data_IF_744151785962
#
_entry.id   IF_744151785962
#
_cell.length_a   1.000
_cell.length_b   1.000
_cell.length_c   1.000
_cell.angle_alpha   90.00
_cell.angle_beta   90.00
_cell.angle_gamma   90.00
#
_symmetry.space_group_name_H-M   'P 1'
#
loop_
_entity.id
_entity.type
_entity.pdbx_description
1 polymer ?
#
# COMPACT_ATOMS: atom_id res chain seq x y z
N UNK A 1 -22.86 -11.63 4.74
CA UNK A 1 -21.99 -11.54 4.20
C UNK A 1 -21.98 -10.30 2.96
N UNK A 2 -21.87 -9.14 2.99
CA UNK A 2 -22.06 -8.14 1.88
C UNK A 2 -20.98 -7.94 1.08
N UNK A 3 -20.96 -8.82 -0.35
CA UNK A 3 -19.47 -8.94 -0.90
C UNK A 3 -20.91 -7.48 -1.65
N UNK A 4 -19.16 -7.01 -2.26
CA UNK A 4 -19.37 -5.55 -3.49
C UNK A 4 -19.53 -6.11 -4.48
N UNK A 5 -19.77 -5.89 -5.82
CA UNK A 5 -19.74 -6.24 -7.03
C UNK A 5 -18.99 -4.87 -7.55
N UNK A 6 -17.69 -5.05 -7.60
CA UNK A 6 -17.40 -3.52 -8.41
C UNK A 6 -16.96 -3.90 -9.80
N UNK A 7 -17.18 -2.79 -10.81
CA UNK A 7 -16.71 -2.89 -11.74
C UNK A 7 -14.90 -1.68 -11.98
N UNK A 8 -14.06 -1.76 -12.64
CA UNK A 8 -13.23 -1.41 -12.65
C UNK A 8 -13.54 0.03 -14.06
N UNK A 9 -12.87 1.00 -13.99
CA UNK A 9 -12.76 2.42 -14.65
C UNK A 9 -11.09 1.94 -15.07
N UNK A 10 -10.82 3.00 -16.38
CA UNK A 10 -9.28 2.65 -16.93
C UNK A 10 -9.15 4.25 -17.01
N UNK A 11 -8.11 4.99 -17.48
CA UNK A 11 -7.62 5.86 -17.73
C UNK A 11 -6.21 5.78 -18.21
N UNK A 12 -5.55 6.31 -19.20
CA UNK A 12 -4.71 6.50 -20.10
C UNK A 12 -3.83 6.73 -20.73
N UNK A 13 -2.86 6.06 -21.34
CA UNK A 13 -2.33 6.06 -22.60
C UNK A 13 -2.08 4.34 -23.01
N UNK A 14 -2.11 4.18 -24.20
CA UNK A 14 -1.86 2.26 -24.39
C UNK A 14 -1.01 2.25 -26.09
N UNK A 15 0.13 1.80 -26.05
CA UNK A 15 1.04 1.61 -26.75
C UNK A 15 0.38 1.52 -28.51
N UNK A 16 -1.27 0.80 -28.19
CA UNK A 16 -1.75 0.57 -29.61
C UNK A 16 -2.88 1.43 -29.83
N UNK A 17 -2.69 2.60 -29.48
CA UNK A 17 -3.56 3.64 -29.58
C UNK A 17 -3.08 5.11 -29.42
N UNK A 18 -3.82 6.09 -30.33
CA UNK A 18 -2.68 7.20 -30.60
C UNK A 18 -2.86 8.57 -29.52
N UNK A 19 -4.18 8.41 -28.77
CA UNK A 19 -4.63 9.22 -27.88
C UNK A 19 -5.06 8.49 -26.68
N UNK A 20 -5.50 9.19 -25.43
CA UNK A 20 -5.87 9.02 -24.19
C UNK A 20 -7.10 7.62 -24.35
N UNK A 21 -7.14 6.70 -23.71
CA UNK A 21 -8.51 5.75 -23.49
C UNK A 21 -8.91 5.88 -22.15
N UNK A 22 -10.05 5.92 -22.18
CA UNK A 22 -11.33 6.65 -20.74
C UNK A 22 -12.33 5.55 -20.85
N UNK A 23 -12.67 5.27 -19.68
CA UNK A 23 -13.74 3.95 -19.48
C UNK A 23 -14.79 5.25 -19.76
N UNK A 24 -16.18 5.27 -19.73
CA UNK A 24 -17.54 6.03 -19.98
C UNK A 24 -18.16 5.72 -18.42
N UNK A 25 -17.94 4.74 -17.40
CA UNK A 25 -18.38 5.38 -16.42
C UNK A 25 -17.51 5.73 -15.00
N UNK A 26 -17.52 5.89 -14.23
CA UNK A 26 -16.94 7.18 -13.46
C UNK A 26 -16.48 8.40 -13.27
N UNK A 27 -17.14 9.05 -14.03
CA UNK A 27 -15.81 10.02 -14.95
C UNK A 27 -15.21 11.01 -14.13
N UNK A 28 -16.48 11.45 -12.95
CA UNK A 28 -15.66 11.79 -11.81
C UNK A 28 -14.55 11.72 -10.59
N UNK A 29 -14.37 10.51 -10.79
CA UNK A 29 -13.47 9.88 -10.18
C UNK A 29 -12.28 9.72 -10.99
N UNK A 30 -12.59 9.58 -12.33
CA UNK A 30 -11.06 9.55 -13.38
C UNK A 30 -10.80 11.12 -13.59
N UNK A 31 -11.56 12.08 -13.40
CA UNK A 31 -11.26 13.63 -13.75
C UNK A 31 -10.41 13.84 -12.08
N UNK A 32 -10.73 13.07 -11.39
CA UNK A 32 -9.68 13.38 -10.03
C UNK A 32 -8.20 12.34 -9.97
N UNK A 33 -8.24 11.30 -10.92
CA UNK A 33 -6.89 10.14 -10.78
C UNK A 33 -6.32 11.16 -12.18
N UNK A 34 -6.88 11.78 -13.28
CA UNK A 34 -6.15 12.20 -13.98
C UNK A 34 -5.31 13.52 -13.52
N UNK A 35 -5.89 14.53 -12.82
CA UNK A 35 -5.08 15.64 -12.39
C UNK A 35 -4.16 15.33 -11.09
N UNK A 36 -4.62 14.13 -10.28
CA UNK A 36 -3.38 13.59 -9.71
C UNK A 36 -2.01 12.90 -10.24
N UNK A 37 -2.25 12.04 -11.44
CA UNK A 37 -1.30 11.69 -12.29
C UNK A 37 -0.79 12.73 -13.36
N UNK A 38 -1.17 13.78 -13.49
CA UNK A 38 -0.82 14.67 -14.31
C UNK A 38 -0.02 15.85 -12.98
N UNK A 39 -0.24 15.97 -11.83
CA UNK A 39 0.59 17.04 -11.25
C UNK A 39 1.83 15.92 -10.68
N UNK A 40 1.64 14.15 -10.79
CA UNK A 40 3.15 14.09 -10.25
C UNK A 40 3.80 13.14 -11.69
N UNK A 41 3.55 13.73 -13.10
CA UNK A 41 4.13 13.73 -14.00
C UNK A 41 5.06 15.13 -14.18
N UNK A 42 3.97 16.40 -13.45
CA UNK A 42 5.01 18.02 -13.80
C UNK A 42 6.21 17.83 -12.83
N UNK A 43 5.79 17.09 -11.68
CA UNK A 43 6.63 17.06 -10.19
C UNK A 43 8.04 16.00 -10.63
N UNK A 44 7.90 14.82 -11.93
CA UNK A 44 8.79 13.97 -12.26
C UNK A 44 9.65 14.29 -13.40
N UNK A 45 8.76 15.46 -13.75
CA UNK A 45 9.48 16.05 -15.19
C UNK A 45 10.52 17.26 -14.94
N UNK A 46 10.48 17.55 -13.41
CA UNK A 46 11.72 18.62 -12.87
C UNK A 46 13.01 18.17 -12.92
N UNK A 47 13.10 16.67 -12.78
CA UNK A 47 14.52 16.02 -13.31
C UNK A 47 15.22 16.06 -14.88
N UNK A 48 16.12 16.05 -14.56
CA UNK A 48 16.66 15.78 -15.81
C UNK A 48 16.04 14.45 -16.88
N UNK A 49 16.78 13.78 -15.67
CA UNK A 49 16.53 11.97 -16.06
C UNK A 49 14.98 11.88 -16.39
N UNK A 50 14.14 12.25 -15.64
CA UNK A 50 12.86 11.71 -15.90
C UNK A 50 12.04 10.26 -16.40
N UNK A 51 12.34 10.57 -17.86
CA UNK A 51 12.46 9.34 -19.13
C UNK A 51 12.64 8.45 -18.53
N UNK A 52 13.97 8.06 -18.30
CA UNK A 52 14.79 6.98 -18.06
C UNK A 52 13.89 6.42 -16.40
N UNK A 53 14.40 7.78 -15.67
CA UNK A 53 12.89 6.90 -14.06
C UNK A 53 11.73 6.62 -14.57
N UNK A 54 10.49 7.10 -15.22
CA UNK A 54 9.53 6.91 -15.79
C UNK A 54 9.63 5.06 -16.88
N UNK A 55 10.68 5.06 -17.42
CA UNK A 55 10.80 3.90 -18.18
C UNK A 55 10.86 2.84 -17.33
N UNK A 56 11.65 2.78 -16.55
CA UNK A 56 12.10 1.53 -15.70
C UNK A 56 11.14 1.41 -14.50
N UNK A 57 10.21 2.08 -14.31
CA UNK A 57 8.81 1.88 -13.40
C UNK A 57 8.37 0.84 -13.50
N UNK A 58 8.31 0.12 -12.15
CA UNK A 58 7.46 -1.30 -12.18
C UNK A 58 5.69 -0.49 -11.79
N UNK A 59 4.85 -1.71 -12.52
CA UNK A 59 3.19 -1.58 -11.82
C UNK A 59 3.42 -1.40 -10.70
N UNK A 60 2.44 -0.31 -9.85
CA UNK A 60 2.35 -0.75 -8.70
C UNK A 60 0.66 -0.99 -8.60
N UNK A 61 0.16 -1.43 -7.23
CA UNK A 61 -0.74 -1.38 -6.60
C UNK A 61 -1.08 -0.07 -5.39
N UNK A 62 -2.69 0.37 -5.94
CA UNK A 62 -3.01 1.45 -5.08
C UNK A 62 -4.30 1.35 -4.21
N UNK A 63 -3.94 1.71 -2.83
CA UNK A 63 -5.63 2.36 -2.71
C UNK A 63 -5.40 3.73 -1.62
N UNK A 64 -6.80 4.87 -1.99
CA UNK A 64 -6.68 5.40 -0.91
C UNK A 64 -7.66 5.10 -0.10
N UNK A 65 -7.62 5.66 1.04
CA UNK A 65 -8.57 4.83 2.68
C UNK A 65 -8.41 6.17 3.33
N UNK A 66 -9.69 6.34 4.12
CA UNK A 66 -9.91 7.07 5.29
C UNK A 66 -9.68 6.69 6.58
N UNK A 67 -9.41 6.71 7.51
CA UNK A 67 -9.54 6.64 8.77
C UNK A 67 -11.05 6.32 9.18
N UNK A 68 -12.20 7.47 8.67
CA UNK A 68 -13.31 8.16 9.14
C UNK A 68 -14.54 8.24 8.39
N UNK A 69 -13.94 7.83 6.65
CA UNK A 69 -14.13 7.87 5.14
C UNK A 69 -14.55 6.31 4.83
N UNK A 70 -16.16 6.84 4.84
CA UNK A 70 -15.96 5.00 3.97
C UNK A 70 -16.20 4.82 2.60
N UNK A 71 -15.78 6.24 1.93
CA UNK A 71 -15.42 5.76 0.08
C UNK A 71 -13.86 5.42 0.56
N UNK A 72 -13.37 3.94 0.10
CA UNK A 72 -12.42 3.59 -0.60
C UNK A 72 -12.19 3.79 -2.19
N UNK A 73 -10.96 4.07 -2.74
CA UNK A 73 -10.94 4.06 -3.91
C UNK A 73 -9.56 2.82 -4.04
N UNK A 74 -9.16 2.39 -5.03
CA UNK A 74 -8.79 0.95 -4.95
C UNK A 74 -8.05 0.54 -6.42
N UNK A 75 -6.87 0.56 -6.49
CA UNK A 75 -6.28 0.30 -8.21
C UNK A 75 -5.23 -0.34 -8.80
N UNK A 76 -4.92 -0.11 -10.36
CA UNK A 76 -3.47 -0.79 -10.45
C UNK A 76 -2.76 0.55 -10.80
N UNK A 77 -1.65 0.47 -11.25
CA UNK A 77 -1.09 1.76 -12.24
C UNK A 77 0.49 1.27 -12.23
N UNK A 78 0.52 1.72 -13.75
CA UNK A 78 2.11 1.42 -14.76
C UNK A 78 2.39 2.49 -15.41
N UNK A 79 3.25 2.57 -15.76
CA UNK A 79 4.26 3.62 -16.97
C UNK A 79 3.68 2.70 -18.47
N UNK A 80 3.35 3.76 -19.08
CA UNK A 80 3.36 3.38 -20.27
C UNK A 80 3.47 4.65 -21.54
N UNK A 81 2.85 4.90 -22.84
CA UNK A 81 3.01 5.82 -23.74
C UNK A 81 1.98 5.34 -24.88
N UNK A 82 1.55 6.52 -25.52
CA UNK A 82 0.83 5.97 -26.39
C UNK A 82 1.74 5.64 -27.71
N UNK A 83 0.79 5.30 -29.48
CA UNK A 83 1.73 4.59 -30.56
C UNK A 83 2.80 6.32 -30.47
N UNK A 84 3.04 7.15 -30.56
CA UNK A 84 3.62 8.31 -30.65
C UNK A 84 4.49 8.72 -29.67
N UNK A 85 4.46 7.61 -29.10
CA UNK A 85 5.62 7.18 -27.62
C UNK A 85 5.52 8.38 -26.93
N UNK A 86 4.61 9.28 -26.60
CA UNK A 86 4.35 10.20 -25.39
C UNK A 86 3.82 9.40 -24.05
N UNK A 87 4.86 10.13 -23.34
CA UNK A 87 4.51 9.00 -21.98
C UNK A 87 3.62 9.40 -21.12
N UNK A 88 2.61 8.46 -20.57
CA UNK A 88 1.41 8.94 -19.24
C UNK A 88 1.18 7.31 -18.77
N UNK A 89 0.74 7.65 -17.35
CA UNK A 89 0.42 6.71 -16.63
C UNK A 89 -0.94 5.72 -17.19
N UNK A 90 -1.19 4.63 -17.53
CA UNK A 90 -2.22 3.89 -17.17
C UNK A 90 -2.36 3.42 -16.39
N UNK A 91 -3.83 3.43 -15.54
CA UNK A 91 -4.25 3.13 -14.77
C UNK A 91 -5.59 2.44 -15.04
N UNK A 92 -6.03 1.56 -13.86
CA UNK A 92 -7.18 1.18 -13.28
C UNK A 92 -7.87 1.32 -12.07
N UNK A 93 -8.82 1.64 -11.28
CA UNK A 93 -9.36 2.04 -10.47
C UNK A 93 -10.79 1.65 -10.20
N UNK A 94 -11.53 1.69 -8.88
CA UNK A 94 -12.84 1.53 -8.69
C UNK A 94 -13.22 1.98 -7.37
N UNK A 95 -14.24 2.86 -7.36
CA UNK A 95 -14.70 3.48 -5.94
C UNK A 95 -15.41 2.61 -5.12
N UNK A 96 -15.38 1.96 -3.88
CA UNK A 96 -16.12 1.37 -3.24
C UNK A 96 -16.72 1.41 -1.66
N UNK A 97 -17.85 1.06 -1.25
CA UNK A 97 -17.91 1.60 0.35
C UNK A 97 -17.59 0.74 1.09
N UNK A 98 -16.88 1.50 2.05
CA UNK A 98 -16.90 0.66 3.12
C UNK A 98 -17.22 0.35 4.51
N UNK A 99 -17.61 -0.87 5.24
CA UNK A 99 -18.51 -0.12 6.26
C UNK A 99 -17.84 0.13 7.80
N UNK A 100 -16.50 -0.25 7.98
CA UNK A 100 -15.79 -0.20 9.11
C UNK A 100 -14.27 -0.03 8.51
N UNK A 101 -14.39 1.53 8.16
CA UNK A 101 -12.94 2.18 7.80
C UNK A 101 -11.68 1.66 7.92
N UNK A 102 -11.42 1.85 9.72
CA UNK A 102 -10.16 1.26 10.16
C UNK A 102 -9.75 -0.13 10.09
N UNK A 103 -11.11 -1.17 10.31
CA UNK A 103 -11.13 -2.26 10.26
C UNK A 103 -10.34 -2.76 8.75
N UNK A 104 -11.08 -2.24 8.06
CA UNK A 104 -10.86 -1.97 6.40
C UNK A 104 -9.24 -1.88 5.90
N UNK A 105 -8.64 -1.06 6.01
CA UNK A 105 -7.74 -0.41 6.17
C UNK A 105 -6.34 -1.62 6.34
N UNK A 106 -6.53 -2.09 7.59
CA UNK A 106 -5.79 -3.09 8.72
C UNK A 106 -6.15 -4.93 6.98
N UNK A 107 -7.11 -4.82 6.78
CA UNK A 107 -7.53 -6.13 5.96
C UNK A 107 -7.24 -5.77 4.34
N UNK A 108 -7.56 -3.97 3.90
CA UNK A 108 -7.20 -4.04 2.54
C UNK A 108 -6.30 -4.78 1.91
N UNK A 109 -5.47 -5.29 2.17
CA UNK A 109 -4.59 -5.52 1.57
C UNK A 109 -4.80 -7.38 1.28
N UNK A 110 -5.67 -7.83 1.73
CA UNK A 110 -6.17 -8.95 1.51
C UNK A 110 -7.31 -9.26 1.03
N UNK A 111 -8.06 -7.92 1.02
CA UNK A 111 -9.86 -7.58 0.49
C UNK A 111 -9.11 -7.20 -1.30
N UNK A 112 -8.41 -6.45 -0.96
CA UNK A 112 -7.97 -6.23 -2.91
C UNK A 112 -7.03 -7.28 -3.44
N UNK A 113 -6.61 -8.11 -2.95
CA UNK A 113 -5.36 -9.04 -3.80
C UNK A 113 -5.93 -9.71 -4.87
N UNK A 114 -7.39 -10.01 -5.05
CA UNK A 114 -7.80 -10.95 -6.05
C UNK A 114 -7.95 -9.84 -7.23
N UNK A 115 -8.41 -8.78 -7.00
CA UNK A 115 -8.75 -7.26 -7.56
C UNK A 115 -7.52 -6.98 -8.35
N UNK A 116 -6.55 -6.60 -7.27
CA UNK A 116 -5.49 -6.28 -7.81
C UNK A 116 -4.37 -7.13 -9.03
N UNK A 117 -4.30 -8.36 -8.67
CA UNK A 117 -3.91 -8.87 -9.24
C UNK A 117 -4.41 -9.56 -11.00
N UNK A 118 -5.80 -9.38 -10.80
CA UNK A 118 -6.67 -9.34 -12.24
C UNK A 118 -6.71 -8.38 -13.37
N UNK A 119 -6.17 -6.94 -12.32
CA UNK A 119 -6.12 -5.77 -13.19
C UNK A 119 -4.55 -5.14 -13.79
N UNK A 120 -3.93 -5.68 -12.98
CA UNK A 120 -2.36 -5.96 -13.26
C UNK A 120 -2.07 -6.80 -14.03
N UNK A 121 -2.91 -8.14 -14.34
CA UNK A 121 -2.71 -8.83 -15.74
C UNK A 121 -3.48 -8.37 -16.71
N UNK A 122 -3.85 -7.84 -16.65
CA UNK A 122 -4.87 -7.31 -17.76
C UNK A 122 -4.51 -6.29 -18.04
N UNK A 123 -3.83 -5.28 -17.23
CA UNK A 123 -3.10 -4.15 -17.69
C UNK A 123 -2.02 -4.63 -18.65
N UNK A 124 -1.10 -5.09 -18.04
CA UNK A 124 0.24 -5.60 -18.97
C UNK A 124 -0.11 -6.56 -20.17
N UNK A 125 -1.18 -6.74 -20.28
CA UNK A 125 -2.11 -7.93 -21.56
C UNK A 125 -2.17 -6.27 -22.58
N UNK A 126 -3.04 -5.38 -21.95
CA UNK A 126 -3.13 -4.58 -23.12
C UNK A 126 -2.24 -3.55 -23.37
N UNK A 127 -1.05 -3.34 -22.58
CA UNK A 127 0.22 -2.84 -22.63
C UNK A 127 1.43 -3.60 -24.13
N UNK A 128 0.84 -4.84 -24.58
CA UNK A 128 1.69 -5.41 -25.32
C UNK A 128 0.79 -6.37 -26.24
N UNK A 129 -0.65 -5.26 -26.77
CA UNK A 129 -1.80 -5.62 -27.84
C UNK A 129 -1.46 -4.29 -28.61
N UNK A 130 -1.75 -5.48 -30.04
CA UNK A 130 -1.42 -4.56 -31.42
C UNK A 130 -2.99 -3.96 -31.50
N UNK A 131 -3.84 -4.03 -31.22
CA UNK A 131 -5.22 -3.73 -30.83
C UNK A 131 -5.71 -3.57 -29.25
N UNK A 132 -5.92 -2.74 -28.61
CA UNK A 132 -6.59 -2.75 -27.03
C UNK A 132 -8.29 -2.50 -26.99
N UNK A 133 -8.80 -2.85 -28.50
CA UNK A 133 -10.22 -2.36 -28.40
C UNK A 133 -11.08 -3.66 -27.29
N UNK A 134 -10.88 -4.82 -28.02
CA UNK A 134 -11.38 -5.69 -27.16
C UNK A 134 -10.97 -6.20 -25.60
N UNK A 135 -9.60 -5.93 -25.23
CA UNK A 135 -9.08 -6.11 -23.83
C UNK A 135 -9.54 -4.88 -23.20
N UNK A 136 -9.83 -3.91 -23.85
CA UNK A 136 -10.39 -2.45 -22.63
C UNK A 136 -12.24 -2.68 -22.52
N UNK A 137 -12.55 -3.40 -23.49
CA UNK A 137 -14.31 -4.35 -23.34
C UNK A 137 -14.13 -4.51 -22.22
N UNK A 138 -13.44 -5.73 -22.38
CA UNK A 138 -13.39 -7.13 -21.18
C UNK A 138 -13.16 -6.18 -19.86
N UNK A 139 -12.02 -5.68 -19.97
CA UNK A 139 -11.86 -4.83 -18.80
C UNK A 139 -12.99 -4.02 -17.66
N UNK A 140 -13.59 -3.50 -18.90
CA UNK A 140 -14.70 -2.50 -18.17
C UNK A 140 -16.06 -3.39 -18.01
N UNK A 141 -15.81 -4.64 -18.40
CA UNK A 141 -17.16 -5.43 -18.00
C UNK A 141 -17.12 -6.70 -17.02
N UNK A 142 -15.70 -6.82 -16.64
CA UNK A 142 -15.18 -7.25 -16.08
C UNK A 142 -15.66 -7.00 -14.28
N UNK A 143 -16.41 -8.02 -13.65
CA UNK A 143 -17.09 -7.62 -12.35
C UNK A 143 -15.64 -8.48 -10.96
N UNK A 144 -15.88 -7.73 -10.55
CA UNK A 144 -14.97 -7.72 -8.97
C UNK A 144 -15.43 -8.12 -7.87
N UNK A 145 -15.71 -8.91 -7.13
CA UNK A 145 -16.62 -9.03 -5.72
C UNK A 145 -14.95 -8.93 -4.45
N UNK A 146 -15.41 -7.62 -3.90
CA UNK A 146 -14.60 -7.87 -2.86
C UNK A 146 -15.82 -7.38 -1.58
N UNK A 147 -15.37 -7.76 -0.49
CA UNK A 147 -15.83 -7.97 0.98
C UNK A 147 -15.32 -6.72 1.54
N UNK A 148 -16.72 -6.09 1.80
CA UNK A 148 -16.38 -4.27 2.35
C UNK A 148 -16.93 -4.31 3.37
N UNK A 149 -17.65 -5.21 3.78
CA UNK A 149 -18.82 -5.40 5.10
C UNK A 149 -17.93 -5.49 6.30
N UNK A 150 -18.83 -5.57 7.22
CA UNK A 150 -18.55 -5.42 8.78
C UNK A 150 -18.21 -7.27 8.76
N UNK A 151 -18.69 -7.97 8.47
CA UNK A 151 -18.17 -9.38 8.08
C UNK A 151 -16.94 -10.02 7.17
N UNK A 152 -15.98 -9.17 6.98
CA UNK A 152 -14.95 -9.54 6.60
C UNK A 152 -14.13 -10.91 7.23
N UNK A 153 -15.00 -11.88 7.81
CA UNK A 153 -14.62 -13.18 8.65
C UNK A 153 -13.18 -14.06 7.66
N UNK A 154 -14.10 -14.10 6.56
CA UNK A 154 -12.84 -14.69 5.72
C UNK A 154 -11.34 -14.39 5.93
N UNK A 155 -11.30 -13.02 5.70
CA UNK A 155 -9.89 -12.34 5.32
C UNK A 155 -9.44 -12.26 7.01
N UNK A 156 -10.17 -12.01 8.09
CA UNK A 156 -9.85 -11.97 9.51
C UNK A 156 -9.55 -13.69 9.93
N UNK A 157 -10.32 -14.27 9.62
CA UNK A 157 -9.52 -15.75 9.55
C UNK A 157 -8.08 -16.31 8.93
N UNK A 158 -7.72 -15.88 7.66
CA UNK A 158 -6.55 -16.21 6.73
C UNK A 158 -5.55 -15.35 7.64
N UNK A 159 -5.78 -13.83 7.95
CA UNK A 159 -4.83 -13.24 8.61
C UNK A 159 -4.97 -13.87 10.20
N UNK A 160 -5.59 -14.13 11.00
CA UNK A 160 -5.21 -15.04 12.39
C UNK A 160 -4.77 -16.27 12.58
N UNK A 161 -4.92 -17.35 11.48
CA UNK A 161 -4.27 -18.24 11.34
C UNK A 161 -2.41 -17.82 11.03
N UNK A 162 -2.39 -16.87 9.91
CA UNK A 162 -0.95 -16.21 9.15
C UNK A 162 -0.26 -16.06 10.96
N UNK A 163 -0.87 -14.93 11.78
CA UNK A 163 0.28 -14.66 12.83
C UNK A 163 -0.05 -15.92 13.89
N UNK A 164 -0.85 -16.47 14.16
CA UNK A 164 -0.79 -17.46 14.97
C UNK A 164 0.36 -18.42 14.34
N UNK A 165 0.55 -19.28 13.28
CA UNK A 165 1.51 -20.17 12.81
C UNK A 165 2.91 -19.41 12.60
N UNK A 166 2.72 -18.63 12.30
CA UNK A 166 4.30 -17.19 11.51
C UNK A 166 4.78 -16.66 12.90
N UNK A 167 5.85 -16.99 13.03
CA UNK A 167 6.96 -16.39 14.49
C UNK A 167 7.59 -15.33 13.79
N UNK A 168 8.23 -14.41 14.75
CA UNK A 168 9.13 -13.65 14.43
C UNK A 168 10.31 -13.85 13.68
N UNK A 169 10.70 -15.20 13.87
CA UNK A 169 12.16 -15.42 12.72
C UNK A 169 11.57 -15.38 11.37
N UNK A 170 10.05 -16.79 11.31
CA UNK A 170 9.68 -16.80 10.47
C UNK A 170 9.29 -15.96 9.80
N UNK A 171 8.98 -14.87 9.89
CA UNK A 171 9.02 -13.36 9.09
C UNK A 171 10.03 -13.08 8.57
N UNK A 172 11.26 -12.48 9.35
CA UNK A 172 12.20 -12.32 9.11
C UNK A 172 12.92 -12.76 7.94
N UNK A 173 12.90 -14.25 7.88
CA UNK A 173 13.62 -15.04 7.13
C UNK A 173 12.69 -14.67 5.57
N UNK A 174 11.68 -14.75 5.63
CA UNK A 174 10.80 -14.37 4.37
C UNK A 174 11.08 -12.97 3.71
N UNK A 175 11.69 -12.42 4.47
CA UNK A 175 11.83 -10.96 4.27
C UNK A 175 13.23 -10.63 3.91
N UNK A 176 14.22 -11.22 4.38
CA UNK A 176 15.39 -11.46 4.28
C UNK A 176 15.83 -12.44 2.76
N UNK A 177 14.71 -13.58 2.60
CA UNK A 177 15.03 -14.01 1.13
C UNK A 177 14.77 -13.22 -0.11
N UNK A 178 14.07 -11.78 0.03
CA UNK A 178 13.84 -10.63 -0.83
C UNK A 178 14.57 -9.90 -0.77
N UNK A 179 15.67 -10.14 0.16
CA UNK A 179 17.04 -9.12 -0.07
C UNK A 179 16.88 -7.82 1.12
N UNK A 180 16.16 -7.66 1.95
CA UNK A 180 15.72 -6.96 3.24
C UNK A 180 16.83 -6.98 3.99
N UNK A 181 16.98 -6.33 4.49
CA UNK A 181 18.12 -5.96 6.12
C UNK A 181 17.04 -6.06 6.97
N UNK A 182 16.46 -6.79 7.68
CA UNK A 182 15.38 -6.46 9.01
C UNK A 182 15.77 -7.11 10.32
N UNK A 183 15.81 -6.40 11.44
CA UNK A 183 15.70 -6.87 12.65
C UNK A 183 14.20 -6.43 13.42
N UNK A 184 13.45 -7.68 12.86
CA UNK A 184 11.62 -7.18 13.15
C UNK A 184 11.24 -6.30 14.45
N UNK A 185 12.56 -6.58 15.90
CA UNK A 185 12.65 -6.32 17.14
C UNK A 185 12.58 -4.73 16.58
N UNK A 186 13.84 -3.92 15.98
CA UNK A 186 14.04 -2.52 15.85
C UNK A 186 12.97 -2.04 14.73
N UNK A 187 12.36 -2.88 13.78
CA UNK A 187 11.38 -2.35 12.71
C UNK A 187 10.15 -2.09 13.60
N UNK A 188 9.68 -3.08 14.74
CA UNK A 188 8.41 -2.89 15.65
C UNK A 188 8.65 -1.73 16.72
N UNK A 189 9.67 -1.21 17.07
CA UNK A 189 9.84 -0.79 18.14
C UNK A 189 10.15 0.58 17.49
N UNK A 190 10.87 1.00 16.00
CA UNK A 190 10.58 1.85 15.35
C UNK A 190 9.03 2.72 15.01
N UNK A 191 8.55 1.57 14.51
CA UNK A 191 7.07 1.73 13.84
C UNK A 191 6.15 2.11 15.30
N UNK A 192 6.50 1.88 16.57
CA UNK A 192 5.38 2.52 17.67
C UNK A 192 5.89 3.57 18.01
N UNK A 193 7.34 4.36 18.22
CA UNK A 193 8.37 5.15 18.57
C UNK A 193 7.80 6.37 17.43
N UNK A 194 7.68 5.80 16.04
CA UNK A 194 7.63 6.65 15.14
C UNK A 194 5.95 7.37 15.49
N UNK A 195 4.86 6.23 15.47
CA UNK A 195 3.81 6.50 15.40
C UNK A 195 2.93 6.87 16.11
N UNK A 196 3.59 7.04 17.79
CA UNK A 196 2.90 7.46 18.79
C UNK A 196 2.68 9.21 19.35
N UNK A 197 3.33 9.99 18.47
CA UNK A 197 3.18 11.53 18.59
C UNK A 197 1.59 11.43 17.72
N UNK A 198 1.56 10.57 16.88
CA UNK A 198 -0.18 10.85 15.72
C UNK A 198 -1.38 10.71 16.68
N UNK A 199 -1.21 9.90 18.18
CA UNK A 199 -1.99 9.62 18.74
C UNK A 199 -2.38 10.42 20.04
N UNK A 200 -1.26 11.33 20.29
CA UNK A 200 -1.31 12.67 21.25
C UNK A 200 -1.61 14.06 20.88
N UNK A 201 -0.99 14.01 19.53
CA UNK A 201 -1.64 15.10 18.60
C UNK A 201 -2.88 15.52 18.11
N UNK A 202 -3.22 14.39 17.76
CA UNK A 202 -4.94 14.93 17.20
C UNK A 202 -4.60 15.14 15.34
N UNK A 203 -3.50 15.26 14.89
CA UNK A 203 -2.84 16.19 14.11
C UNK A 203 -3.30 14.96 12.80
N UNK A 204 -3.95 15.56 11.78
CA UNK A 204 -4.14 14.57 10.81
C UNK A 204 -3.04 14.63 9.69
N UNK A 205 -2.20 15.15 9.79
CA UNK A 205 -0.49 15.88 9.03
C UNK A 205 0.34 14.98 9.57
N UNK A 206 1.20 13.97 9.03
CA UNK A 206 2.26 13.34 9.04
C UNK A 206 3.45 14.00 7.49
N UNK A 207 4.28 14.35 7.38
CA UNK A 207 4.79 15.24 6.00
C UNK A 207 5.12 13.99 5.41
N UNK A 208 5.94 13.14 5.84
CA UNK A 208 6.90 12.24 5.58
C UNK A 208 5.92 10.40 5.24
N UNK A 209 6.31 10.00 4.09
CA UNK A 209 5.67 8.30 4.00
C UNK A 209 6.32 7.37 5.40
N UNK A 210 5.33 6.18 5.72
CA UNK A 210 6.42 4.85 6.07
C UNK A 210 6.49 4.02 5.36
N UNK A 211 7.12 3.26 5.13
CA UNK A 211 8.22 2.06 3.59
C UNK A 211 8.34 0.85 4.72
N UNK A 212 7.63 0.11 4.63
CA UNK A 212 7.62 -1.68 4.86
C UNK A 212 8.25 -2.52 4.07
N UNK A 213 9.10 -3.13 4.23
CA UNK A 213 9.40 -4.49 3.97
C UNK A 213 8.47 -5.29 3.26
N UNK A 214 8.29 -5.65 2.01
CA UNK A 214 7.17 -7.18 1.62
C UNK A 214 8.07 -8.19 1.45
N UNK A 215 7.58 -9.54 1.05
CA UNK A 215 7.86 -10.75 0.70
C UNK A 215 7.63 -10.49 -0.68
N UNK A 216 8.29 -11.28 -1.51
CA UNK A 216 8.02 -12.06 -3.05
C UNK A 216 6.84 -12.26 -3.56
N UNK A 217 6.77 -13.23 -3.23
CA UNK A 217 5.39 -14.44 -2.87
C UNK A 217 4.41 -13.39 -2.82
N UNK A 218 2.95 -13.94 -3.61
CA UNK A 218 2.25 -12.87 -3.87
C UNK A 218 1.00 -13.13 -2.45
N UNK A 219 1.07 -14.31 -2.19
CA UNK A 219 0.19 -14.88 -1.02
C UNK A 219 0.64 -14.19 0.51
N UNK A 220 1.84 -14.16 0.66
CA UNK A 220 2.51 -13.47 1.63
C UNK A 220 2.71 -12.04 1.86
N UNK A 221 3.01 -11.78 0.34
CA UNK A 221 2.78 -10.37 -0.02
C UNK A 221 1.39 -9.71 0.99
N UNK A 222 0.10 -9.89 0.51
CA UNK A 222 -0.92 -9.43 0.46
C UNK A 222 -0.77 -9.69 2.61
N UNK A 223 -0.57 -10.94 3.05
CA UNK A 223 -0.86 -11.14 4.45
C UNK A 223 0.49 -10.27 5.17
N UNK A 224 1.67 -10.32 5.05
CA UNK A 224 2.36 -9.07 5.06
C UNK A 224 2.06 -7.77 5.69
N UNK A 225 1.89 -7.45 4.17
CA UNK A 225 0.87 -6.08 3.95
C UNK A 225 0.21 -5.77 4.93
N UNK A 226 -1.02 -6.97 5.65
CA UNK A 226 -2.15 -6.86 6.37
C UNK A 226 -1.23 -6.58 7.82
N UNK A 227 -0.20 -7.30 8.09
CA UNK A 227 0.20 -7.65 9.23
C UNK A 227 0.65 -6.09 9.66
N UNK A 228 1.60 -5.52 8.60
CA UNK A 228 2.01 -3.96 9.00
C UNK A 228 0.39 -2.95 9.38
N UNK A 229 -0.15 -3.17 8.23
CA UNK A 229 -1.60 -2.06 8.56
C UNK A 229 -2.35 -2.36 9.77
N UNK A 230 -2.23 -3.96 10.24
CA UNK A 230 -3.19 -3.93 11.89
C UNK A 230 -1.81 -3.20 12.89
N UNK A 231 -0.70 -3.18 13.01
CA UNK A 231 0.19 -2.21 13.39
C UNK A 231 -0.21 -0.79 13.65
N UNK A 232 -0.33 -0.49 11.96
CA UNK A 232 -0.67 1.31 11.81
C UNK A 232 -1.99 1.80 12.02
N UNK A 233 -2.94 1.11 11.71
CA UNK A 233 -4.06 1.11 11.53
C UNK A 233 -4.56 1.78 13.10
N UNK A 234 -3.84 0.95 14.31
CA UNK A 234 -4.97 1.73 15.49
C UNK A 234 -4.03 2.76 15.66
N UNK A 235 -3.36 3.24 15.42
CA UNK A 235 -3.05 4.86 16.29
C UNK A 235 -3.77 5.81 15.47
N UNK A 236 -4.35 5.19 14.07
CA UNK A 236 -5.08 6.27 13.15
C UNK A 236 -6.79 6.41 13.62
N UNK A 237 -7.25 6.04 14.59
CA UNK A 237 -8.28 6.05 15.79
C UNK A 237 -8.75 7.14 15.33
N UNK A 238 -8.22 8.14 16.41
CA UNK A 238 -8.54 9.40 16.90
C UNK A 238 -8.41 10.62 16.55
N UNK A 239 -8.40 10.48 14.94
CA UNK A 239 -7.83 11.73 13.95
C UNK A 239 -8.42 11.29 12.59
N UNK A 240 -8.68 12.06 12.04
CA UNK A 240 -9.27 11.60 10.12
C UNK A 240 -8.14 11.76 9.29
N UNK A 241 -7.70 10.39 9.00
CA UNK A 241 -6.42 10.45 8.35
C UNK A 241 -6.94 10.02 6.70
N UNK A 242 -6.17 10.27 5.74
CA UNK A 242 -6.13 10.22 4.30
C UNK A 242 -5.00 9.39 4.32
N UNK A 243 -5.53 8.10 3.62
CA UNK A 243 -4.31 7.10 3.19
C UNK A 243 -4.00 7.33 1.56
N UNK A 244 -2.55 6.73 1.23
CA UNK A 244 -2.24 6.39 0.22
C UNK A 244 -1.54 5.31 0.13
N UNK A 245 -1.91 4.07 -0.48
CA UNK A 245 -1.32 2.95 -0.34
C UNK A 245 -0.74 2.10 -1.26
N UNK A 246 0.72 2.07 -1.80
CA UNK A 246 1.39 1.97 -2.65
C UNK A 246 2.25 -0.02 -2.34
N UNK A 247 1.71 -1.11 -3.39
CA UNK A 247 2.31 -1.91 -2.88
C UNK A 247 2.59 -2.17 -4.69
N UNK A 248 4.21 -2.67 -4.44
CA UNK A 248 4.91 -3.13 -5.86
C UNK A 248 6.46 -3.18 -5.37
N UNK A 249 7.26 -3.16 -6.25
CA UNK A 249 8.59 -3.26 -6.73
C UNK A 249 9.08 -2.02 -6.56
N UNK A 250 9.28 -1.32 -5.24
CA UNK A 250 9.35 0.17 -5.04
C UNK A 250 10.81 0.68 -4.75
N UNK A 251 11.61 1.42 -5.33
CA UNK A 251 12.95 1.74 -5.17
C UNK A 251 13.96 0.38 -4.51
N UNK A 252 13.77 -0.46 -5.80
CA UNK A 252 14.58 -1.81 -6.29
C UNK A 252 14.15 -3.02 -5.52
N UNK A 253 13.14 -3.13 -4.33
CA UNK A 253 12.39 -4.18 -3.39
C UNK A 253 11.07 -4.13 -3.34
N UNK A 254 10.40 -5.27 -3.21
CA UNK A 254 8.86 -5.57 -2.50
C UNK A 254 8.60 -4.32 -1.33
N UNK A 255 7.80 -3.49 -1.60
CA UNK A 255 7.48 -2.35 -0.42
C UNK A 255 6.46 -2.33 -0.47
N UNK A 256 6.01 -1.85 0.63
CA UNK A 256 4.01 -1.05 1.23
C UNK A 256 4.79 0.41 1.69
N UNK A 257 4.45 1.08 0.90
CA UNK A 257 4.38 2.26 0.95
C UNK A 257 3.05 3.32 1.90
N UNK A 258 3.21 3.82 2.73
CA UNK A 258 2.17 4.32 3.29
C UNK A 258 2.05 5.64 3.44
N UNK A 259 1.40 6.63 2.76
CA UNK A 259 1.23 8.13 2.65
C UNK A 259 0.41 8.33 3.69
N UNK A 260 0.40 9.76 3.98
CA UNK A 260 -0.57 9.57 5.41
C UNK A 260 -1.51 11.58 4.61
N UNK A 261 -1.41 11.96 3.64
CA UNK A 261 -1.92 13.34 2.97
C UNK A 261 -2.50 12.45 2.02
N UNK A 262 -3.27 11.83 2.03
CA UNK A 262 -4.61 11.85 0.82
C UNK A 262 -3.86 11.11 -0.82
N UNK A 263 -4.54 11.52 -1.48
CA UNK A 263 -4.19 11.39 -2.90
C UNK A 263 -2.99 12.60 -3.21
N UNK A 264 -2.17 12.32 -2.91
CA UNK A 264 -1.23 13.39 -2.99
C UNK A 264 -0.17 12.84 -3.97
N UNK A 265 0.18 13.78 -4.83
CA UNK A 265 0.97 13.90 -6.44
C UNK A 265 2.37 13.41 -5.50
N UNK A 266 2.58 13.96 -4.37
CA UNK A 266 3.91 13.82 -4.25
C UNK A 266 4.59 12.32 -3.49
N UNK A 267 3.54 11.91 -2.85
CA UNK A 267 3.38 10.49 -2.46
C UNK A 267 4.02 9.72 -3.76
N UNK A 268 2.53 9.98 -4.65
CA UNK A 268 3.08 9.24 -6.29
C UNK A 268 4.41 9.79 -6.74
N UNK A 269 4.99 10.52 -7.04
CA UNK A 269 6.48 10.79 -7.18
C UNK A 269 7.14 10.35 -6.49
N UNK A 270 7.50 10.05 -4.99
CA UNK A 270 8.17 9.44 -4.02
C UNK A 270 8.21 7.67 -4.74
N UNK A 271 7.05 7.15 -5.31
CA UNK A 271 6.93 6.28 -5.78
C UNK A 271 7.65 5.60 -7.05
N UNK A 272 7.77 6.73 -7.58
CA UNK A 272 7.99 6.93 -8.90
C UNK A 272 10.02 6.77 -9.23
N UNK A 273 10.25 8.42 -8.39
CA UNK A 273 11.75 8.98 -8.30
C UNK A 273 12.19 8.37 -7.19
N UNK A 274 13.84 7.57 -7.30
CA UNK A 274 14.45 7.40 -6.31
C UNK A 274 14.89 8.12 -5.09
N UNK A 275 14.99 9.58 -5.95
CA UNK A 275 15.41 10.73 -5.37
C UNK A 275 14.78 11.10 -4.29
N UNK A 276 13.14 11.50 -4.80
CA UNK A 276 11.89 11.66 -4.18
C UNK A 276 11.54 10.61 -2.98
N UNK A 277 11.79 9.18 -3.23
CA UNK A 277 11.45 8.40 -2.10
C UNK A 277 12.37 9.03 -0.81
N UNK A 278 13.82 8.60 -1.25
CA UNK A 278 14.77 9.50 0.15
C UNK A 278 14.28 10.20 0.62
N UNK A 279 13.89 11.57 0.09
CA UNK A 279 13.32 12.23 0.77
C UNK A 279 11.98 12.14 1.55
N UNK A 280 11.07 11.68 0.64
CA UNK A 280 10.05 11.93 1.43
C UNK A 280 9.22 10.85 1.95
N UNK A 281 9.88 9.72 2.60
CA UNK A 281 9.85 8.40 2.75
C UNK A 281 10.97 7.66 3.94
N UNK A 282 10.47 7.40 5.15
CA UNK A 282 11.54 6.56 5.99
C UNK A 282 11.27 4.86 6.25
N UNK A 283 12.25 4.38 5.90
CA UNK A 283 11.89 3.49 5.96
C UNK A 283 12.47 2.43 7.26
N UNK A 284 11.55 1.43 7.57
CA UNK A 284 11.72 0.96 8.90
C UNK A 284 12.21 -0.28 9.26
N UNK A 285 13.11 -0.95 7.50
CA UNK A 285 13.56 -1.88 8.36
C UNK A 285 14.48 -2.31 9.31
N UNK A 286 15.70 -1.80 8.99
CA UNK A 286 16.76 -1.85 10.89
C UNK A 286 17.00 -0.78 11.45
N UNK A 287 16.70 0.05 12.18
CA UNK A 287 17.03 1.89 12.16
C UNK A 287 17.87 1.30 13.61
N UNK A 288 18.89 1.03 13.49
CA UNK A 288 19.92 1.72 14.87
C UNK A 288 19.30 2.72 16.04
N UNK A 289 18.50 3.54 15.23
CA UNK A 289 18.43 4.47 16.31
C UNK A 289 17.66 4.23 16.96
N UNK A 290 16.45 3.04 16.91
CA UNK A 290 15.54 2.97 18.21
C UNK A 290 16.72 2.50 19.60
N UNK A 291 17.84 1.84 19.53
CA UNK A 291 18.38 0.72 20.16
C UNK A 291 18.67 2.08 21.49
N UNK A 292 18.93 3.16 21.06
CA UNK A 292 18.71 4.69 22.16
C UNK A 292 17.73 5.16 22.77
N UNK A 293 16.44 4.81 22.40
CA UNK A 293 15.25 4.53 22.92
C UNK A 293 14.66 3.83 23.73
N UNK A 294 15.48 2.53 23.60
CA UNK A 294 15.03 1.28 24.83
C UNK A 294 14.75 2.06 26.27
N UNK A 295 15.45 2.56 27.02
CA UNK A 295 15.27 3.11 28.05
C UNK A 295 14.27 4.06 28.61
N UNK A 296 13.20 3.49 29.66
CA UNK A 296 12.84 3.81 30.61
C UNK A 296 11.40 3.24 31.38
N UNK A 297 10.71 2.58 30.25
CA UNK A 297 9.40 2.11 30.74
C UNK A 297 9.43 0.60 30.61
N UNK A 298 8.94 0.52 31.70
CA UNK A 298 8.35 -1.12 31.88
C UNK A 298 7.88 -1.87 30.66
N UNK A 299 6.90 -1.21 29.55
CA UNK A 299 6.18 -1.94 28.63
C UNK A 299 7.30 -2.11 28.17
N UNK A 300 8.28 -1.25 27.51
CA UNK A 300 9.36 -1.71 26.39
C UNK A 300 10.43 -2.50 26.69
N UNK A 301 10.67 -2.72 27.62
CA UNK A 301 11.97 -3.82 28.37
C UNK A 301 11.37 -5.21 28.17
N UNK A 302 9.77 -5.91 28.57
CA UNK A 302 9.09 -6.74 27.92
C UNK A 302 9.36 -6.85 26.62
N UNK A 303 8.80 -5.96 25.82
CA UNK A 303 8.08 -6.05 24.49
C UNK A 303 10.11 -6.49 23.86
N UNK A 304 10.72 -6.04 24.12
CA UNK A 304 12.19 -5.91 23.81
C UNK A 304 12.56 -7.57 23.64
N UNK A 305 12.55 -8.27 25.33
CA UNK A 305 12.15 -9.50 25.51
C UNK A 305 11.87 -9.97 24.92
N UNK A 306 10.55 -10.04 24.17
CA UNK A 306 9.61 -10.95 23.92
C UNK A 306 10.10 -11.12 22.31
N UNK A 307 10.20 -10.30 21.64
CA UNK A 307 10.83 -10.23 20.28
C UNK A 307 12.05 -10.76 20.07
N UNK A 308 12.93 -10.68 21.11
CA UNK A 308 14.36 -11.50 20.81
C UNK A 308 14.24 -13.15 21.01
N UNK A 309 12.78 -13.91 21.68
CA UNK A 309 12.42 -14.86 21.09
C UNK A 309 12.57 -15.50 19.76
N UNK A 310 13.17 -16.05 18.65
CA UNK A 310 12.97 -16.23 17.77
C UNK A 310 11.20 -17.00 17.33
N UNK A 311 11.24 -18.07 17.97
CA UNK A 311 9.62 -19.03 18.34
C UNK A 311 8.26 -18.23 18.21
N UNK A 312 8.46 -16.79 19.11
CA UNK A 312 7.54 -16.09 19.52
C UNK A 312 6.64 -15.74 17.97
N UNK A 313 5.21 -16.46 18.31
CA UNK A 313 4.32 -16.40 17.43
C UNK A 313 4.14 -14.95 17.01
N UNK A 314 3.59 -13.98 15.68
CA UNK A 314 3.53 -12.78 15.72
C UNK A 314 2.12 -12.22 16.27
N UNK A 315 1.33 -13.43 16.54
CA UNK A 315 0.07 -12.92 17.72
C UNK A 315 0.71 -12.28 18.85
N UNK A 316 1.58 -12.73 19.64
CA UNK A 316 2.11 -12.70 21.00
C UNK A 316 2.70 -11.41 21.01
N UNK A 317 3.52 -10.89 19.35
CA UNK A 317 4.05 -10.01 19.17
C UNK A 317 3.27 -8.67 18.65
N UNK A 318 2.13 -8.91 18.11
CA UNK A 318 0.70 -8.08 17.76
C UNK A 318 0.52 -7.38 19.34
N UNK A 319 0.20 -8.28 20.18
CA UNK A 319 -0.62 -8.29 20.89
C UNK A 319 0.20 -7.21 22.43
N UNK A 320 1.06 -7.48 22.35
CA UNK A 320 2.77 -6.88 23.36
C UNK A 320 2.60 -5.62 22.55
N UNK A 321 3.00 -5.34 21.56
CA UNK A 321 2.61 -4.14 20.76
C UNK A 321 1.90 -3.44 20.91
N UNK A 322 0.65 -3.85 21.14
CA UNK A 322 -0.73 -2.94 21.34
C UNK A 322 -0.59 -2.93 22.61
N UNK A 323 -0.74 -3.65 23.41
CA UNK A 323 -0.34 -3.37 25.37
C UNK A 323 0.84 -2.15 25.46
N UNK A 324 1.69 -1.76 24.69
CA UNK A 324 2.87 -1.00 25.11
C UNK A 324 2.60 0.34 23.98
N UNK A 325 2.08 0.24 23.00
CA UNK A 325 2.40 1.33 22.17
C UNK A 325 0.65 2.34 22.43
N UNK A 326 -0.35 0.99 22.55
CA UNK A 326 -1.66 2.01 22.66
C UNK A 326 -2.42 1.80 23.53
N UNK A 327 -1.88 0.99 24.24
CA UNK A 327 -2.98 0.41 26.13
C UNK A 327 -3.97 -0.53 25.99
N UNK A 328 -3.94 -0.82 24.90
CA UNK A 328 -4.96 -2.01 24.73
C UNK A 328 -4.54 -3.62 25.71
#
# INVERSE_FOLDING_TARGET
>A
MSQTQLQLSYFGKLPSRGDFVKSANNVQLLDTLDRWLAQGMELLAEAPDWKATYDTWQPVQFAFLGSQSRLAIAGTLMASSDLSSRRFPFLTATAMEVERPINFIARSPLALARLWTRAGQQMLSLSRADDATEGLRLLAESQHDVETGAGAQTYDASFSDFIDFQTVAGLEQMLRAEGHTIRLRRTLLALGTLLQPVMSSGSSRLEKGLTLPLPAAPLYRSLVASFWLELVSRFLQRADFELSLFLGRINGAERLVIGFNGASSRTLHSIISPLAYAEQNINIDDPEWVDQHVSTEYGMGKFVSYLDQPQLSLRVAVDTFREVFIGE
#
